data_IF_409368486856
#
_entry.id   IF_409368486856
#
_cell.length_a   1.000
_cell.length_b   1.000
_cell.length_c   1.000
_cell.angle_alpha   90.00
_cell.angle_beta   90.00
_cell.angle_gamma   90.00
#
_symmetry.space_group_name_H-M   'P 1'
#
loop_
_entity.id
_entity.type
_entity.pdbx_description
1 polymer ?
#
# COMPACT_ATOMS: atom_id res chain seq x y z
N UNK A 1 7.95 -3.41 7.99
CA UNK A 1 6.34 -3.02 8.24
C UNK A 1 6.16 -1.68 8.61
N UNK A 2 5.69 -0.98 8.44
CA UNK A 2 4.68 0.47 8.68
C UNK A 2 3.84 0.29 9.30
N UNK A 3 3.36 0.31 10.35
CA UNK A 3 2.36 0.03 11.35
C UNK A 3 1.78 1.47 11.05
N UNK A 4 0.14 1.02 11.47
CA UNK A 4 -0.95 2.09 11.05
C UNK A 4 -0.63 3.38 12.11
N UNK A 5 0.35 3.48 13.00
CA UNK A 5 0.69 4.78 13.70
C UNK A 5 1.41 5.75 13.14
N UNK A 6 1.78 5.12 11.45
CA UNK A 6 2.70 6.38 11.02
C UNK A 6 1.63 7.78 10.16
N UNK A 7 0.02 6.80 9.95
CA UNK A 7 -0.64 8.36 9.87
C UNK A 7 -1.50 9.31 10.78
N UNK A 8 -0.80 9.17 12.13
CA UNK A 8 -1.10 10.61 12.60
C UNK A 8 0.10 11.22 12.66
N UNK A 9 0.08 12.31 12.12
CA UNK A 9 0.73 13.56 12.47
C UNK A 9 0.57 15.06 13.27
N UNK A 10 1.62 15.47 13.65
CA UNK A 10 1.39 16.98 14.76
C UNK A 10 1.53 18.13 13.65
N UNK A 11 0.89 18.74 13.52
CA UNK A 11 1.56 20.21 12.64
C UNK A 11 2.69 21.24 12.98
N UNK A 12 2.98 20.86 14.27
CA UNK A 12 4.24 21.65 14.50
C UNK A 12 5.49 20.90 14.62
N UNK A 13 5.17 19.48 14.55
CA UNK A 13 6.26 18.58 13.91
C UNK A 13 6.60 18.20 12.32
N UNK A 14 5.90 18.67 11.83
CA UNK A 14 6.40 18.59 10.43
C UNK A 14 8.24 18.11 9.81
N UNK A 15 8.61 19.98 10.67
CA UNK A 15 9.96 19.37 9.88
C UNK A 15 10.96 18.56 10.22
N UNK A 16 10.59 17.75 11.73
CA UNK A 16 11.11 16.61 11.75
C UNK A 16 10.64 15.63 11.30
N UNK A 17 9.94 14.93 10.82
CA UNK A 17 9.41 13.79 10.07
C UNK A 17 10.47 13.42 8.83
N UNK A 18 10.51 12.36 8.40
CA UNK A 18 11.46 11.84 7.53
C UNK A 18 10.52 12.11 5.89
N UNK A 19 11.24 12.19 4.55
CA UNK A 19 10.47 12.61 3.53
C UNK A 19 9.78 11.61 3.02
N UNK A 20 9.60 10.30 3.53
CA UNK A 20 8.72 9.44 3.02
C UNK A 20 7.32 9.75 3.84
N UNK A 21 7.86 9.98 5.19
CA UNK A 21 6.48 10.22 5.78
C UNK A 21 5.48 11.65 5.57
N UNK A 22 6.24 12.85 5.40
CA UNK A 22 6.04 13.53 4.47
C UNK A 22 4.94 13.56 3.19
N UNK A 23 5.72 13.04 2.34
CA UNK A 23 5.13 12.07 0.80
C UNK A 23 4.06 11.55 1.28
N UNK A 24 3.90 10.37 2.25
CA UNK A 24 2.46 10.11 2.66
C UNK A 24 1.35 11.00 3.27
N UNK A 25 1.70 11.78 4.01
CA UNK A 25 0.99 13.26 4.80
C UNK A 25 0.49 13.30 3.53
N UNK A 26 1.38 14.18 2.44
CA UNK A 26 1.15 15.03 1.14
C UNK A 26 -0.32 14.34 0.56
N UNK A 27 0.14 12.86 0.16
CA UNK A 27 -0.98 11.92 -0.89
C UNK A 27 -2.15 11.88 0.23
N UNK A 28 -2.05 11.82 1.66
CA UNK A 28 -3.78 11.59 2.55
C UNK A 28 -4.35 12.93 2.24
N UNK A 29 -3.26 14.35 2.45
CA UNK A 29 -3.97 15.94 2.38
C UNK A 29 -4.23 16.45 1.22
N UNK A 30 -3.37 16.18 -0.20
CA UNK A 30 -3.56 16.64 -1.72
C UNK A 30 -5.39 15.97 -1.79
N UNK A 31 -5.56 15.57 -1.24
CA UNK A 31 -7.38 15.00 -1.69
C UNK A 31 -8.31 16.04 -1.42
N UNK A 32 -8.87 16.58 -2.26
CA UNK A 32 -10.29 17.42 -1.98
C UNK A 32 -10.95 17.00 -0.92
N UNK A 33 -11.97 18.12 -0.31
CA UNK A 33 -13.01 17.60 0.88
C UNK A 33 -13.70 16.81 0.31
N UNK A 34 -14.37 16.06 0.71
CA UNK A 34 -15.82 15.37 0.29
C UNK A 34 -16.41 16.63 0.30
N UNK A 35 -17.92 16.27 -0.42
CA UNK A 35 -19.03 17.25 -0.21
C UNK A 35 -19.71 17.13 0.86
N UNK A 36 -19.98 16.09 1.33
CA UNK A 36 -20.51 15.46 2.60
C UNK A 36 -20.16 16.31 3.80
N UNK A 37 -18.37 16.65 3.98
CA UNK A 37 -17.81 17.37 4.95
C UNK A 37 -18.47 18.94 4.75
N UNK A 38 -18.63 19.75 3.85
CA UNK A 38 -19.27 20.77 3.55
C UNK A 38 -20.20 20.91 4.96
N UNK A 39 -21.38 19.91 5.00
CA UNK A 39 -22.09 19.71 6.90
C UNK A 39 -21.79 19.63 6.89
N UNK A 40 -20.59 19.46 7.90
CA UNK A 40 -19.94 19.66 9.14
C UNK A 40 -19.88 20.94 9.71
N UNK A 41 -19.77 21.60 9.58
CA UNK A 41 -19.75 23.45 9.28
C UNK A 41 -20.79 24.04 9.60
N UNK A 42 -21.11 24.64 10.58
CA UNK A 42 -22.11 25.44 10.87
C UNK A 42 -22.30 26.49 10.05
N UNK A 43 -21.51 27.26 9.43
CA UNK A 43 -21.58 28.25 8.72
C UNK A 43 -20.44 28.50 7.28
N UNK A 44 -21.08 29.21 6.53
CA UNK A 44 -19.95 29.71 5.38
C UNK A 44 -18.73 29.88 5.68
N UNK A 45 -19.06 30.92 6.84
CA UNK A 45 -16.92 31.61 7.56
C UNK A 45 -16.26 30.42 7.83
N UNK A 46 -16.95 29.58 8.55
CA UNK A 46 -16.35 28.36 9.34
C UNK A 46 -15.52 27.36 8.28
N UNK A 47 -16.40 27.06 7.30
CA UNK A 47 -16.04 26.07 6.22
C UNK A 47 -15.18 26.88 5.43
N UNK A 48 -15.26 28.10 5.11
CA UNK A 48 -13.99 28.94 4.37
C UNK A 48 -12.65 28.97 5.02
N UNK A 49 -13.15 28.84 6.27
CA UNK A 49 -11.74 28.69 7.26
C UNK A 49 -11.00 27.24 7.70
N UNK A 50 -11.56 26.50 7.30
CA UNK A 50 -11.27 25.04 7.26
C UNK A 50 -10.37 24.90 6.08
N UNK A 51 -11.22 25.18 4.42
CA UNK A 51 -10.63 25.17 3.36
C UNK A 51 -8.97 25.70 3.39
N UNK A 52 -9.46 26.87 3.95
CA UNK A 52 -7.91 27.84 3.83
C UNK A 52 -6.66 27.41 4.98
N UNK A 53 -7.33 26.34 6.25
CA UNK A 53 -6.71 25.48 7.29
C UNK A 53 -5.76 24.51 6.38
N UNK A 54 -6.65 23.78 5.68
CA UNK A 54 -6.17 22.54 4.71
C UNK A 54 -5.66 22.96 3.41
N UNK A 55 -5.54 23.63 2.96
CA UNK A 55 -4.61 24.84 1.43
C UNK A 55 -3.36 25.00 2.05
N UNK A 56 -3.48 25.91 3.06
CA UNK A 56 -2.15 26.25 4.23
C UNK A 56 -1.17 24.76 4.39
N UNK A 57 -2.09 24.01 4.73
CA UNK A 57 -1.00 22.80 5.34
C UNK A 57 -0.56 22.16 4.38
N UNK A 58 -1.16 21.56 3.46
CA UNK A 58 -0.81 21.27 2.02
C UNK A 58 0.25 21.76 1.13
N UNK A 59 0.41 23.31 1.42
CA UNK A 59 1.43 24.49 0.60
C UNK A 59 2.39 23.84 1.72
N UNK A 60 2.35 24.05 2.94
CA UNK A 60 3.51 23.82 4.08
C UNK A 60 4.17 22.82 3.79
N UNK A 61 3.34 21.42 3.69
CA UNK A 61 3.84 20.20 3.67
C UNK A 61 4.86 19.96 2.46
N UNK A 62 3.99 20.68 1.45
CA UNK A 62 4.82 20.35 0.07
C UNK A 62 6.11 21.70 -0.02
N UNK A 63 6.18 22.71 0.77
CA UNK A 63 7.65 23.17 0.36
C UNK A 63 8.45 22.88 1.27
N UNK A 64 8.48 21.88 2.81
CA UNK A 64 9.17 20.99 3.46
C UNK A 64 9.89 20.33 2.48
N UNK A 65 8.82 19.40 1.61
CA UNK A 65 9.82 18.54 0.48
C UNK A 65 10.19 18.65 -0.44
N UNK A 66 9.61 19.66 -0.96
CA UNK A 66 10.80 20.37 -2.17
C UNK A 66 12.05 21.10 -1.79
N UNK A 67 12.50 21.23 -0.59
CA UNK A 67 13.69 21.98 0.05
C UNK A 67 14.52 20.31 0.52
N UNK A 68 13.70 19.88 0.44
CA UNK A 68 14.91 18.20 0.50
C UNK A 68 15.78 17.66 -0.61
N UNK A 69 16.76 17.30 -0.35
CA UNK A 69 17.57 16.68 -1.32
C UNK A 69 17.67 15.06 -1.47
N UNK A 70 16.88 14.20 -0.72
CA UNK A 70 16.41 13.16 -0.95
C UNK A 70 14.77 13.09 -1.32
N UNK A 71 14.20 14.33 -1.72
CA UNK A 71 12.47 14.04 -2.14
C UNK A 71 12.34 13.32 -2.79
N UNK A 72 13.46 12.62 -4.13
CA UNK A 72 13.14 12.21 -5.67
C UNK A 72 13.98 10.48 -5.55
N UNK A 73 14.81 10.53 -4.66
CA UNK A 73 15.96 9.55 -4.33
C UNK A 73 15.50 8.28 -4.39
N UNK A 74 15.82 7.10 -4.78
CA UNK A 74 15.16 5.95 -4.81
C UNK A 74 15.07 5.31 -3.09
N UNK A 75 14.11 4.67 -2.81
CA UNK A 75 14.20 4.41 -1.42
C UNK A 75 14.60 3.39 -1.05
N UNK A 76 15.32 3.38 0.09
CA UNK A 76 16.06 2.35 0.87
C UNK A 76 15.61 0.79 1.29
N UNK A 77 14.00 0.87 1.38
CA UNK A 77 13.26 -0.09 1.71
C UNK A 77 13.38 -1.08 0.16
N UNK A 78 12.88 -0.62 -0.98
CA UNK A 78 13.26 -0.92 -2.37
C UNK A 78 14.38 -1.14 -2.44
N UNK A 79 15.59 -0.33 -2.26
CA UNK A 79 17.02 -1.21 -2.83
C UNK A 79 17.74 -2.10 -1.76
N UNK A 80 17.06 -2.26 -0.87
CA UNK A 80 17.45 -3.28 0.30
C UNK A 80 16.53 -4.72 -0.12
N UNK A 81 15.31 -4.62 -0.90
CA UNK A 81 14.76 -5.60 -1.44
C UNK A 81 15.63 -6.26 -3.17
N UNK A 82 15.89 -5.10 -3.22
CA UNK A 82 16.82 -5.38 -5.23
C UNK A 82 17.90 -5.32 -5.24
N UNK A 83 18.90 -5.77 -3.80
CA UNK A 83 20.29 -5.75 -3.93
C UNK A 83 21.71 -4.47 -3.83
N UNK A 84 20.56 -3.51 -3.69
CA UNK A 84 20.71 -2.25 -3.73
C UNK A 84 21.53 -2.11 -5.20
N UNK A 85 21.01 -2.50 -6.10
CA UNK A 85 21.04 -1.93 -7.45
C UNK A 85 20.31 -0.53 -7.74
N UNK A 86 21.75 0.12 -7.92
CA UNK A 86 21.14 1.50 -7.71
C UNK A 86 21.65 2.37 -9.24
N UNK A 87 21.39 1.44 -10.06
CA UNK A 87 21.40 1.85 -11.22
C UNK A 87 20.43 1.94 -12.20
N UNK A 88 19.51 1.52 -11.56
CA UNK A 88 18.02 1.21 -12.67
C UNK A 88 17.86 2.71 -12.88
N UNK A 89 17.10 3.00 -14.11
CA UNK A 89 16.71 4.16 -14.41
C UNK A 89 15.23 4.54 -13.74
N UNK A 90 15.02 6.02 -13.75
CA UNK A 90 14.09 6.20 -13.16
C UNK A 90 12.46 6.10 -13.79
N UNK A 91 12.60 5.02 -14.17
CA UNK A 91 11.09 4.50 -15.15
C UNK A 91 10.32 3.26 -14.20
N UNK A 92 9.58 4.37 -13.04
CA UNK A 92 8.93 3.84 -12.22
C UNK A 92 7.10 4.08 -12.88
N UNK A 93 6.21 3.34 -12.55
CA UNK A 93 4.72 3.36 -12.72
C UNK A 93 3.93 3.91 -11.48
N UNK A 94 3.11 4.85 -11.66
CA UNK A 94 1.81 4.99 -10.82
C UNK A 94 0.95 3.54 -10.37
N UNK A 95 -0.25 3.56 -9.85
CA UNK A 95 -0.89 2.88 -9.78
C UNK A 95 -1.35 2.52 -10.88
N UNK A 96 -2.15 3.62 -11.11
CA UNK A 96 -3.21 3.42 -12.29
C UNK A 96 -2.40 3.43 -13.76
N UNK A 97 -1.33 3.13 -13.93
CA UNK A 97 -0.50 2.39 -15.13
C UNK A 97 -0.45 1.29 -15.13
N UNK A 98 0.01 1.19 -13.58
CA UNK A 98 0.03 -0.74 -13.49
C UNK A 98 -1.07 -1.17 -13.46
N UNK A 99 -2.24 -0.24 -13.14
CA UNK A 99 -3.67 -1.50 -13.64
C UNK A 99 -3.66 -0.97 -14.88
N UNK A 100 -3.47 -0.04 -16.21
CA UNK A 100 -3.79 -0.50 -17.05
C UNK A 100 -3.05 -1.48 -18.06
N UNK A 101 -1.56 -2.00 -17.29
CA UNK A 101 -0.75 -2.63 -17.75
C UNK A 101 -1.24 -4.33 -17.49
N UNK A 102 -1.94 -4.68 -16.41
CA UNK A 102 -1.93 -5.75 -15.72
C UNK A 102 -3.89 -5.37 -15.30
N UNK A 103 -4.56 -5.29 -16.31
CA UNK A 103 -6.16 -5.18 -16.36
C UNK A 103 -6.53 -6.46 -15.33
N UNK A 104 -6.47 -7.21 -15.47
CA UNK A 104 -6.88 -8.46 -14.65
C UNK A 104 -6.86 -8.38 -13.13
N UNK A 105 -5.34 -7.59 -12.80
CA UNK A 105 -5.26 -7.75 -11.50
C UNK A 105 -5.84 -6.17 -10.90
N UNK A 106 -6.04 -5.19 -11.71
CA UNK A 106 -6.07 -3.68 -11.46
C UNK A 106 -6.68 -3.39 -9.97
N UNK A 107 -8.15 -4.22 -9.83
CA UNK A 107 -8.60 -3.81 -8.36
C UNK A 107 -7.93 -4.42 -7.14
N UNK A 108 -7.29 -5.62 -7.55
CA UNK A 108 -6.49 -6.13 -6.41
C UNK A 108 -5.02 -5.98 -6.36
N UNK A 109 -4.64 -5.00 -7.10
CA UNK A 109 -2.96 -4.45 -6.92
C UNK A 109 -2.53 -4.48 -5.60
N UNK A 110 -3.41 -3.63 -5.11
CA UNK A 110 -3.11 -3.39 -3.70
C UNK A 110 -2.89 -4.53 -2.73
N UNK A 111 -3.87 -5.14 -2.42
CA UNK A 111 -3.50 -6.55 -1.90
C UNK A 111 -2.34 -7.50 -2.41
N UNK A 112 -2.00 -7.76 -3.76
CA UNK A 112 -1.18 -7.95 -4.23
C UNK A 112 0.29 -7.44 -3.77
N UNK A 113 0.29 -5.97 -3.77
CA UNK A 113 1.33 -5.05 -3.32
C UNK A 113 1.75 -5.51 -1.64
N UNK A 114 0.85 -5.80 -1.16
CA UNK A 114 0.73 -5.98 0.02
C UNK A 114 1.28 -7.66 0.55
N UNK A 115 0.89 -8.58 -0.10
CA UNK A 115 1.02 -9.81 -0.06
C UNK A 115 2.45 -9.96 -0.46
N UNK A 116 2.59 -9.42 -1.72
CA UNK A 116 4.25 -9.40 -1.68
C UNK A 116 5.50 -8.33 -1.48
N UNK A 117 4.91 -7.56 -0.32
CA UNK A 117 5.51 -6.84 0.36
C UNK A 117 6.49 -5.58 -1.11
N UNK A 118 5.49 -5.69 -2.32
CA UNK A 118 6.26 -4.73 -3.21
C UNK A 118 6.45 -2.77 -2.25
N UNK A 119 7.76 -2.42 -2.76
CA UNK A 119 7.95 -1.02 -1.57
C UNK A 119 7.74 -0.30 -3.15
N UNK A 120 7.41 1.23 -2.68
CA UNK A 120 7.81 2.30 -3.16
C UNK A 120 9.18 2.77 -3.93
N UNK A 121 9.43 2.68 -5.14
CA UNK A 121 10.75 2.88 -5.63
C UNK A 121 11.46 4.64 -5.26
N UNK A 122 10.63 5.13 -5.88
CA UNK A 122 10.65 6.69 -5.43
C UNK A 122 9.44 7.62 -5.66
N UNK A 123 9.61 8.63 -5.38
CA UNK A 123 8.46 9.61 -5.08
C UNK A 123 8.71 10.65 -6.89
N UNK A 124 7.63 11.07 -7.32
CA UNK A 124 8.27 12.30 -8.81
C UNK A 124 8.17 13.54 -8.30
N UNK A 125 7.89 14.20 -9.43
CA UNK A 125 8.18 15.68 -9.07
C UNK A 125 6.44 16.26 -8.66
N UNK A 126 5.53 15.45 -8.82
CA UNK A 126 4.40 15.47 -7.94
C UNK A 126 4.07 15.14 -7.01
N UNK A 127 4.74 14.27 -6.18
CA UNK A 127 5.34 13.34 -5.09
C UNK A 127 3.72 12.37 -4.83
N UNK A 128 3.86 11.60 -6.47
CA UNK A 128 3.33 10.28 -6.57
C UNK A 128 4.13 9.42 -6.89
N UNK A 129 3.81 8.31 -5.67
CA UNK A 129 4.63 7.44 -5.31
C UNK A 129 4.49 6.42 -7.17
N UNK A 130 6.11 5.75 -7.61
CA UNK A 130 6.06 5.26 -8.23
C UNK A 130 7.09 3.53 -8.15
N UNK A 131 6.45 2.87 -8.84
CA UNK A 131 6.93 1.34 -8.37
C UNK A 131 7.53 0.86 -9.77
N UNK A 132 8.46 -0.33 -9.35
CA UNK A 132 9.04 -0.82 -10.68
C UNK A 132 8.01 -2.05 -11.22
N UNK A 133 8.47 -2.02 -12.15
CA UNK A 133 7.13 -2.79 -13.31
C UNK A 133 7.89 -4.85 -12.79
N UNK A 134 9.05 -4.56 -12.81
CA UNK A 134 9.76 -6.20 -12.23
C UNK A 134 9.31 -7.04 -11.25
N UNK A 135 8.70 -5.68 -10.24
CA UNK A 135 8.25 -6.20 -9.07
C UNK A 135 6.32 -7.10 -8.91
N UNK A 136 5.72 -6.85 -10.44
CA UNK A 136 5.23 -7.10 -10.31
C UNK A 136 5.07 -8.66 -11.07
N UNK A 137 6.12 -9.22 -11.58
CA UNK A 137 6.67 -10.55 -12.32
C UNK A 137 5.36 -11.45 -12.07
N UNK A 138 4.90 -12.07 -11.29
CA UNK A 138 4.27 -12.96 -10.94
C UNK A 138 2.68 -12.89 -11.18
N UNK A 139 1.92 -11.40 -11.39
CA UNK A 139 0.92 -11.16 -12.39
C UNK A 139 0.93 -10.82 -13.52
N UNK A 140 2.07 -10.33 -14.12
CA UNK A 140 2.64 -10.66 -15.38
C UNK A 140 1.80 -11.49 -16.32
N UNK A 141 1.02 -11.56 -17.13
CA UNK A 141 0.30 -12.04 -18.36
C UNK A 141 0.76 -13.29 -18.48
N UNK A 142 2.36 -13.62 -18.91
CA UNK A 142 2.74 -14.90 -19.14
C UNK A 142 2.75 -15.79 -17.78
N UNK A 143 3.28 -15.40 -16.93
CA UNK A 143 3.37 -16.11 -15.20
C UNK A 143 1.93 -16.37 -14.43
N UNK A 144 1.31 -15.06 -14.73
CA UNK A 144 0.09 -14.87 -14.02
C UNK A 144 -1.30 -16.28 -13.86
N UNK A 145 -1.03 -16.95 -14.83
CA UNK A 145 -1.75 -18.93 -14.87
C UNK A 145 -1.20 -19.48 -13.90
N UNK A 146 0.44 -19.51 -13.79
CA UNK A 146 1.02 -20.18 -12.87
C UNK A 146 1.16 -19.99 -11.13
N UNK A 147 0.98 -18.54 -11.07
CA UNK A 147 1.33 -18.08 -9.95
C UNK A 147 0.44 -18.20 -9.15
N UNK A 148 -0.92 -18.69 -8.78
CA UNK A 148 -1.17 -19.05 -8.10
C UNK A 148 -2.50 -17.42 -7.32
N UNK A 149 -1.83 -16.40 -7.47
CA UNK A 149 -2.75 -15.49 -7.92
C UNK A 149 -4.01 -15.52 -8.66
N UNK A 150 -4.96 -15.09 -8.30
CA UNK A 150 -6.55 -15.30 -8.85
C UNK A 150 -6.95 -13.78 -8.52
N UNK A 151 -7.96 -13.61 -9.44
CA UNK A 151 -8.85 -12.50 -9.81
C UNK A 151 -9.62 -12.01 -8.22
N UNK A 152 -10.05 -12.85 -7.34
CA UNK A 152 -10.78 -12.44 -6.14
C UNK A 152 -9.83 -12.99 -4.76
N UNK A 153 -8.27 -13.80 -5.11
CA UNK A 153 -7.94 -14.50 -3.97
C UNK A 153 -6.94 -14.62 -4.26
N UNK A 154 -5.60 -15.68 -3.83
CA UNK A 154 -4.89 -16.79 -3.96
C UNK A 154 -5.10 -18.11 -3.44
N UNK A 155 -4.08 -18.86 -3.91
CA UNK A 155 -3.98 -20.27 -3.08
C UNK A 155 -3.19 -20.42 -2.15
N UNK A 156 -3.70 -21.30 -1.03
CA UNK A 156 -3.05 -21.88 -0.23
C UNK A 156 -1.07 -21.98 -0.57
N UNK A 157 -1.24 -22.78 -1.64
CA UNK A 157 0.10 -22.99 -2.09
C UNK A 157 0.98 -21.77 -1.91
N UNK A 158 0.67 -20.50 -2.88
CA UNK A 158 0.93 -19.93 -3.73
C UNK A 158 1.10 -19.06 -1.98
N UNK A 159 0.72 -18.53 -1.34
CA UNK A 159 0.57 -18.32 -0.02
C UNK A 159 1.85 -18.70 0.55
N UNK A 160 1.91 -19.87 0.85
CA UNK A 160 3.06 -20.74 1.55
C UNK A 160 4.17 -20.79 0.94
N UNK A 161 4.21 -20.42 -0.75
CA UNK A 161 5.68 -20.30 -1.09
C UNK A 161 5.94 -18.77 -1.30
N UNK A 162 5.56 -17.63 -0.96
CA UNK A 162 5.71 -16.59 -1.05
C UNK A 162 6.26 -16.48 0.63
N UNK A 163 5.67 -17.56 1.67
CA UNK A 163 6.00 -17.19 3.11
C UNK A 163 6.32 -18.54 3.29
N UNK A 164 8.02 -19.29 3.06
CA UNK A 164 8.16 -20.84 3.36
C UNK A 164 8.33 -20.85 5.02
N UNK A 165 8.25 -19.69 6.16
CA UNK A 165 8.84 -19.22 7.24
C UNK A 165 7.40 -19.85 8.00
N UNK A 166 5.76 -20.47 7.55
CA UNK A 166 4.83 -20.20 7.38
C UNK A 166 4.63 -21.49 7.96
N UNK A 167 4.28 -22.15 9.26
CA UNK A 167 3.53 -23.58 8.68
C UNK A 167 2.49 -23.60 8.20
N UNK A 168 1.91 -24.63 7.29
CA UNK A 168 0.71 -25.05 6.63
C UNK A 168 -0.65 -25.02 8.17
N UNK A 169 -0.29 -25.84 8.93
CA UNK A 169 -1.09 -25.91 9.93
C UNK A 169 -1.76 -24.57 10.97
N UNK A 170 -0.32 -23.63 11.12
CA UNK A 170 -0.65 -22.21 11.31
C UNK A 170 -1.54 -21.09 10.16
N UNK A 171 -1.35 -21.38 9.23
CA UNK A 171 -1.98 -21.02 8.20
C UNK A 171 -3.35 -21.14 8.34
N UNK A 172 -3.52 -22.50 8.22
CA UNK A 172 -5.28 -23.15 8.54
C UNK A 172 -5.79 -22.61 9.78
N UNK A 173 -5.20 -22.84 11.04
CA UNK A 173 -5.80 -22.11 12.32
C UNK A 173 -6.05 -20.66 11.67
N UNK A 174 -5.42 -19.61 11.62
CA UNK A 174 -5.33 -18.67 11.63
C UNK A 174 -6.89 -18.37 10.49
N UNK A 175 -6.87 -18.93 9.07
CA UNK A 175 -8.15 -18.60 8.23
C UNK A 175 -9.58 -19.48 9.04
N UNK A 176 -9.29 -20.20 9.73
CA UNK A 176 -10.54 -20.87 10.70
C UNK A 176 -10.97 -20.09 11.96
N UNK A 177 -9.99 -19.92 12.47
CA UNK A 177 -10.52 -18.74 13.78
C UNK A 177 -11.33 -17.05 13.05
N UNK A 178 -10.53 -16.83 12.02
CA UNK A 178 -11.21 -15.80 11.00
C UNK A 178 -12.33 -15.86 10.41
N UNK A 179 -12.67 -17.09 10.65
CA UNK A 179 -14.13 -17.44 10.12
C UNK A 179 -13.98 -17.47 8.29
N UNK A 180 -13.17 -17.82 7.88
CA UNK A 180 -12.79 -17.58 6.56
C UNK A 180 -13.35 -18.66 5.50
N UNK A 181 -14.37 -17.66 4.82
CA UNK A 181 -14.95 -18.70 3.48
C UNK A 181 -13.90 -18.49 2.41
N UNK A 182 -13.66 -19.67 1.99
CA UNK A 182 -12.76 -20.07 1.06
C UNK A 182 -13.93 -20.05 -0.31
N UNK A 183 -13.16 -19.60 -0.96
CA UNK A 183 -14.26 -19.29 -2.67
C UNK A 183 -13.71 -20.28 -3.53
N UNK A 184 -13.88 -20.45 -4.38
CA UNK A 184 -13.63 -21.47 -5.78
C UNK A 184 -13.49 -20.46 -7.23
N UNK A 185 -12.10 -20.32 -7.42
CA UNK A 185 -12.43 -19.56 -9.15
C UNK A 185 -11.02 -21.00 -9.81
N UNK A 186 -12.07 -20.65 -11.06
CA UNK A 186 -11.64 -21.91 -12.27
C UNK A 186 -11.45 -22.97 -11.64
N UNK A 187 -12.09 -23.70 -10.73
CA UNK A 187 -12.11 -25.24 -10.21
C UNK A 187 -10.46 -25.11 -8.98
N UNK A 188 -10.50 -23.99 -8.30
CA UNK A 188 -8.97 -24.06 -7.69
C UNK A 188 -9.75 -23.05 -6.63
N UNK A 189 -9.72 -23.99 -5.06
CA UNK A 189 -10.15 -22.99 -3.86
C UNK A 189 -8.91 -22.02 -3.40
N UNK A 190 -9.44 -20.63 -3.45
CA UNK A 190 -8.72 -19.83 -2.98
C UNK A 190 -9.24 -18.75 -1.38
N UNK A 191 -8.11 -18.43 -1.08
CA UNK A 191 -8.06 -17.43 0.20
C UNK A 191 -8.47 -16.27 -0.18
N UNK A 192 -9.65 -15.66 -0.05
CA UNK A 192 -9.82 -14.22 -0.91
C UNK A 192 -9.01 -13.19 0.07
N UNK A 193 -8.71 -11.89 -0.87
CA UNK A 193 -7.38 -10.90 -0.78
C UNK A 193 -7.74 -10.92 0.60
N UNK A 194 -8.45 -10.25 0.82
CA UNK A 194 -8.58 -9.43 2.27
C UNK A 194 -7.97 -10.60 3.56
N UNK A 195 -8.48 -11.76 3.47
CA UNK A 195 -8.38 -12.46 4.40
C UNK A 195 -6.46 -13.18 4.09
N UNK A 196 -6.07 -13.15 2.91
CA UNK A 196 -4.54 -13.68 2.56
C UNK A 196 -4.22 -12.17 3.10
N UNK A 197 -4.14 -11.00 2.70
CA UNK A 197 -3.14 -9.84 3.48
C UNK A 197 -3.32 -10.01 4.77
N UNK A 198 -4.76 -10.12 5.89
CA UNK A 198 -4.52 -10.42 7.12
C UNK A 198 -3.75 -11.20 7.84
N UNK A 199 -4.17 -12.30 6.81
CA UNK A 199 -2.93 -14.06 7.21
C UNK A 199 -1.32 -13.44 7.21
N UNK A 200 -1.04 -13.08 6.06
CA UNK A 200 0.49 -12.29 6.21
C UNK A 200 0.97 -11.11 7.41
N UNK A 201 -0.34 -10.45 7.93
CA UNK A 201 -0.19 -9.33 8.91
C UNK A 201 0.07 -10.35 10.58
N UNK A 202 -0.47 -11.41 10.54
CA UNK A 202 -0.76 -11.43 11.83
C UNK A 202 0.65 -12.91 11.50
N UNK A 203 0.89 -13.38 10.62
CA UNK A 203 1.83 -14.68 10.50
C UNK A 203 3.16 -14.55 10.47
N UNK A 204 3.63 -13.42 9.47
CA UNK A 204 4.64 -12.73 9.03
C UNK A 204 5.13 -11.71 9.61
N UNK A 205 4.17 -11.09 9.60
CA UNK A 205 4.09 -8.94 10.28
C UNK A 205 4.02 -8.95 11.38
N UNK A 206 3.51 -10.16 12.63
CA UNK A 206 3.60 -10.01 13.37
C UNK A 206 2.56 -8.86 14.47
N UNK A 207 1.24 -8.66 13.34
CA UNK A 207 0.23 -7.83 13.92
C UNK A 207 -0.62 -8.83 14.90
N UNK A 208 -1.18 -8.45 15.70
CA UNK A 208 -2.54 -9.13 16.83
C UNK A 208 -3.02 -9.51 16.05
N UNK A 209 -4.05 -10.54 16.38
CA UNK A 209 -4.83 -11.21 15.70
C UNK A 209 -6.28 -10.10 15.98
N UNK A 210 -6.37 -9.89 16.77
CA UNK A 210 -7.65 -8.83 17.09
C UNK A 210 -7.42 -7.63 16.12
N UNK A 211 -6.24 -7.07 16.63
CA UNK A 211 -6.11 -5.52 15.60
C UNK A 211 -6.41 -5.94 14.46
N UNK A 212 -6.40 -6.97 13.74
CA UNK A 212 -5.95 -7.27 11.64
C UNK A 212 -7.31 -8.17 11.71
N UNK A 213 -8.22 -8.67 12.16
CA UNK A 213 -9.60 -9.30 12.09
C UNK A 213 -11.18 -8.60 12.47
N UNK A 214 -10.63 -7.97 13.93
CA UNK A 214 -11.93 -7.54 14.71
C UNK A 214 -11.92 -6.04 14.15
N UNK A 215 -11.05 -5.31 13.57
CA UNK A 215 -11.04 -4.09 13.38
C UNK A 215 -11.40 -3.44 11.47
#
# INVERSE_FOLDING_TARGET
MSSYYQLVWLENELDSYSTDKLNFIFNIINRPFPVSYRQLYPSRIEWQKAVKKHEDLIKRVKNIILKRSDAHTVRAAWLNQHNKQAEVAPNGYTIEQLANKLPHMANQLGAFMEIENIEIKYFDEDFKPRYDLSDFQDIAIDNYPNSGFKKNGMTKEAFLKLYPQVPKNKLEEVLDIADCELEEEDNTEIIPYWYAVNAKRVLVDGDSFTETFDN
#
